data_IF_470816459857
#
_entry.id   IF_470816459857
#
_cell.length_a   1.000
_cell.length_b   1.000
_cell.length_c   1.000
_cell.angle_alpha   90.00
_cell.angle_beta   90.00
_cell.angle_gamma   90.00
#
_symmetry.space_group_name_H-M   'P 1'
#
loop_
_entity.id
_entity.type
_entity.pdbx_description
1 polymer ?
#
# COMPACT_ATOMS: atom_id res chain seq x y z
N UNK A 1 7.60 42.95 -2.76
CA UNK A 1 5.96 42.44 -3.18
C UNK A 1 6.10 41.96 -1.51
N UNK A 2 4.59 42.32 -0.68
CA UNK A 2 4.70 41.57 0.57
C UNK A 2 4.34 40.60 0.44
N UNK A 3 4.16 39.59 1.38
CA UNK A 3 3.90 38.12 1.18
C UNK A 3 2.40 38.32 1.68
N UNK A 4 1.70 37.74 1.17
CA UNK A 4 0.32 37.61 1.78
C UNK A 4 0.02 37.01 3.50
N UNK A 5 -1.20 37.77 3.83
CA UNK A 5 -1.05 37.74 5.38
C UNK A 5 -1.48 36.22 5.43
N UNK A 6 -0.96 35.26 6.75
CA UNK A 6 -1.29 34.56 6.85
C UNK A 6 -0.77 33.12 6.44
N UNK A 7 0.60 33.26 5.44
CA UNK A 7 1.08 32.17 4.95
C UNK A 7 1.59 31.37 5.84
N UNK A 8 1.81 30.51 6.09
CA UNK A 8 2.47 29.61 7.53
C UNK A 8 2.65 30.46 9.11
N UNK A 9 1.96 31.05 9.45
CA UNK A 9 1.37 32.20 10.51
C UNK A 9 2.25 31.24 11.64
N UNK A 10 1.97 30.09 11.98
CA UNK A 10 3.13 29.09 13.25
C UNK A 10 4.57 28.84 12.84
N UNK A 11 5.02 28.67 11.70
CA UNK A 11 6.39 28.45 11.39
C UNK A 11 7.29 28.95 10.77
N UNK A 12 7.84 28.76 9.53
CA UNK A 12 8.53 28.76 9.15
C UNK A 12 7.42 29.56 7.94
N UNK A 13 8.12 30.62 6.91
CA UNK A 13 7.31 31.31 5.67
C UNK A 13 6.96 30.53 4.63
N UNK A 14 6.03 30.24 3.93
CA UNK A 14 6.02 29.59 2.96
C UNK A 14 6.83 30.60 1.57
N UNK A 15 8.25 30.47 1.47
CA UNK A 15 8.99 30.43 -0.01
C UNK A 15 9.18 29.30 -0.80
N UNK A 16 8.18 29.74 -1.87
CA UNK A 16 8.81 28.82 -2.82
C UNK A 16 10.14 29.62 -3.76
N UNK A 17 10.62 29.32 -4.96
CA UNK A 17 11.23 29.92 -5.42
C UNK A 17 11.30 30.82 -6.67
N UNK A 18 9.65 31.33 -6.82
CA UNK A 18 9.19 32.51 -7.21
C UNK A 18 8.51 33.37 -6.09
N UNK A 19 8.55 33.00 -4.63
CA UNK A 19 7.93 33.26 -3.56
C UNK A 19 6.40 34.01 -3.34
N UNK A 20 5.38 32.57 -4.10
CA UNK A 20 4.16 32.47 -4.01
C UNK A 20 3.75 31.56 -2.65
N UNK A 21 2.59 31.88 -2.46
CA UNK A 21 1.70 30.99 -1.17
C UNK A 21 1.34 29.74 -1.53
N UNK A 22 1.70 29.46 -3.17
CA UNK A 22 1.07 28.43 -3.77
C UNK A 22 1.58 26.81 -3.44
N UNK A 23 2.80 27.22 -2.59
CA UNK A 23 3.79 25.93 -2.46
C UNK A 23 3.95 25.94 -0.99
N UNK A 24 3.33 24.90 -0.13
CA UNK A 24 3.90 24.54 0.99
C UNK A 24 5.01 24.14 1.30
N UNK A 25 5.55 24.94 2.33
CA UNK A 25 7.52 24.43 2.62
C UNK A 25 7.24 23.10 3.33
N UNK A 26 8.03 22.24 3.01
CA UNK A 26 8.39 21.16 3.23
C UNK A 26 8.91 20.99 4.57
N UNK A 27 9.74 22.41 5.13
CA UNK A 27 10.26 22.32 6.38
C UNK A 27 9.44 23.40 7.51
N UNK A 28 8.48 23.69 7.07
CA UNK A 28 7.16 24.83 7.74
C UNK A 28 6.34 23.62 9.04
N UNK A 29 6.30 24.28 9.76
CA UNK A 29 5.17 23.59 11.05
C UNK A 29 4.19 23.13 10.43
N UNK A 30 3.65 23.99 9.57
CA UNK A 30 2.16 23.72 8.99
C UNK A 30 2.45 22.13 8.71
N UNK A 31 3.71 22.24 7.53
CA UNK A 31 3.80 20.47 6.95
C UNK A 31 4.06 19.70 7.78
N UNK A 32 4.77 20.25 8.61
CA UNK A 32 5.27 18.34 10.10
C UNK A 32 3.54 18.26 10.41
N UNK A 33 2.84 19.12 10.94
CA UNK A 33 1.74 18.80 11.50
C UNK A 33 1.09 17.87 10.30
N UNK A 34 0.28 18.06 8.90
CA UNK A 34 0.25 17.46 7.87
C UNK A 34 0.85 15.97 7.95
N UNK A 35 2.45 15.77 7.85
CA UNK A 35 2.67 14.92 8.28
C UNK A 35 2.48 13.84 9.27
N UNK A 36 2.52 14.05 10.56
CA UNK A 36 2.34 14.05 11.45
C UNK A 36 0.69 13.19 11.61
N UNK A 37 -0.21 14.14 11.17
CA UNK A 37 -1.40 13.93 10.87
C UNK A 37 -1.81 12.68 10.28
N UNK A 38 -0.96 12.80 8.97
CA UNK A 38 -1.38 11.71 8.22
C UNK A 38 -0.73 10.31 8.90
N UNK A 39 0.33 10.07 9.23
CA UNK A 39 1.12 8.95 10.03
C UNK A 39 0.65 8.15 10.84
N UNK A 40 0.18 9.03 11.90
CA UNK A 40 -1.29 9.18 12.90
C UNK A 40 -2.39 8.24 12.28
N UNK A 41 -3.25 8.49 11.64
CA UNK A 41 -4.16 8.09 10.97
C UNK A 41 -3.87 6.57 10.24
N UNK A 42 -2.84 6.70 9.22
CA UNK A 42 -2.79 5.56 9.06
C UNK A 42 -2.23 4.41 9.54
N UNK A 43 -1.40 4.84 10.73
CA UNK A 43 -0.85 3.71 11.60
C UNK A 43 -2.30 3.40 12.61
N UNK A 44 -3.55 4.30 13.01
CA UNK A 44 -4.78 3.78 13.59
C UNK A 44 -5.55 3.24 12.12
N UNK A 45 -5.68 3.35 11.28
CA UNK A 45 -6.48 2.73 10.48
C UNK A 45 -6.13 1.10 9.86
N UNK A 46 -4.72 0.91 9.52
CA UNK A 46 -3.87 -0.60 9.53
C UNK A 46 -3.32 -0.82 10.38
N UNK A 47 -3.44 -0.33 11.75
CA UNK A 47 -2.75 -1.05 12.83
C UNK A 47 -1.24 -1.31 12.65
N UNK A 48 -0.82 -0.60 11.98
CA UNK A 48 0.58 -0.95 11.44
C UNK A 48 1.56 0.32 12.95
N UNK A 49 3.16 0.18 12.58
CA UNK A 49 4.05 0.05 13.65
C UNK A 49 4.79 1.88 12.94
N UNK A 50 5.17 1.43 11.88
CA UNK A 50 5.18 2.70 10.82
C UNK A 50 4.67 2.96 9.71
N UNK A 51 4.97 3.98 8.96
CA UNK A 51 4.46 4.67 8.41
C UNK A 51 5.66 5.09 6.83
N UNK A 52 5.75 5.21 5.77
CA UNK A 52 6.51 5.75 4.72
C UNK A 52 5.82 6.12 3.31
N UNK A 53 6.05 7.60 3.14
CA UNK A 53 5.25 7.99 2.08
C UNK A 53 6.33 8.44 1.18
N UNK A 54 5.88 7.71 -0.17
CA UNK A 54 6.79 7.82 -1.54
C UNK A 54 6.36 8.59 -2.16
N UNK A 55 7.07 9.63 -2.66
CA UNK A 55 6.57 10.48 -3.70
C UNK A 55 6.03 9.69 -5.00
N UNK A 56 5.09 10.27 -5.40
CA UNK A 56 4.49 9.62 -6.85
C UNK A 56 3.23 9.09 -6.95
N UNK A 57 3.21 7.43 -6.33
CA UNK A 57 1.65 6.59 -6.45
C UNK A 57 1.86 5.38 -5.89
N UNK A 58 1.01 4.85 -5.99
CA UNK A 58 1.14 3.45 -5.33
C UNK A 58 2.12 2.64 -6.10
N UNK A 59 2.39 2.29 -7.46
CA UNK A 59 3.39 1.57 -8.07
C UNK A 59 5.06 2.11 -7.65
N UNK A 60 4.98 3.05 -7.26
CA UNK A 60 6.45 3.96 -6.35
C UNK A 60 6.81 3.14 -5.16
N UNK A 61 5.38 3.26 -4.77
CA UNK A 61 4.99 2.49 -2.83
C UNK A 61 5.84 0.70 -3.57
N UNK A 62 4.74 -0.04 -4.81
CA UNK A 62 5.65 -1.63 -4.57
C UNK A 62 6.86 -1.54 -4.96
N UNK A 63 7.06 -0.42 -5.91
CA UNK A 63 8.70 -0.86 -6.86
C UNK A 63 9.95 0.22 -5.51
N UNK A 64 9.67 0.95 -4.54
CA UNK A 64 10.27 0.66 -3.32
C UNK A 64 10.70 -0.51 -2.20
N UNK A 65 9.18 -0.85 -2.04
CA UNK A 65 9.26 -2.17 -0.83
C UNK A 65 10.31 -3.49 -2.34
N UNK A 66 10.09 -3.71 -3.51
CA UNK A 66 10.96 -4.88 -4.20
C UNK A 66 11.97 -4.18 -3.87
N UNK A 67 12.53 -3.29 -4.20
CA UNK A 67 13.66 -2.84 -4.47
C UNK A 67 14.32 -3.05 -2.97
N UNK A 68 14.03 -2.52 -1.82
CA UNK A 68 14.47 -3.13 -0.67
C UNK A 68 14.07 -4.03 -0.30
N UNK A 69 13.43 -4.90 -0.37
CA UNK A 69 13.74 -6.18 0.61
C UNK A 69 13.75 -7.28 -0.60
N UNK A 70 13.55 -7.36 -1.64
CA UNK A 70 13.74 -8.12 -2.88
C UNK A 70 14.94 -8.44 -3.79
N UNK A 71 16.01 -7.45 -3.00
CA UNK A 71 17.15 -7.87 -3.99
C UNK A 71 17.78 -9.12 -3.75
N UNK A 72 18.03 -9.41 -4.84
CA UNK A 72 19.26 -11.41 -4.61
C UNK A 72 18.47 -12.02 -4.22
N UNK A 73 17.64 -12.06 -3.84
CA UNK A 73 16.40 -13.42 -3.00
C UNK A 73 15.66 -13.77 -3.69
N UNK A 74 14.82 -15.26 -3.15
CA UNK A 74 13.94 -15.42 -3.76
C UNK A 74 12.61 -15.25 -3.20
N UNK A 75 12.10 -15.33 -3.87
CA UNK A 75 10.21 -14.48 -3.96
C UNK A 75 9.36 -15.51 -4.50
N UNK A 76 7.71 -15.18 -3.92
CA UNK A 76 6.78 -15.90 -4.12
C UNK A 76 5.50 -14.79 -4.65
N UNK A 77 5.48 -14.63 -5.60
CA UNK A 77 3.90 -14.06 -5.86
C UNK A 77 2.87 -14.75 -6.52
N UNK A 78 1.66 -14.13 -5.67
CA UNK A 78 0.09 -14.58 -5.72
C UNK A 78 -0.29 -13.47 -6.96
N UNK A 79 -0.79 -14.07 -8.10
CA UNK A 79 -1.03 -13.41 -9.09
C UNK A 79 -2.56 -13.90 -9.63
N UNK A 80 -3.25 -13.00 -9.38
CA UNK A 80 -5.05 -12.90 -9.52
C UNK A 80 -5.28 -12.05 -10.82
N UNK A 81 -4.51 -11.36 -11.15
CA UNK A 81 -4.39 -10.60 -13.03
C UNK A 81 -4.00 -9.70 -13.34
N UNK A 82 -4.06 -8.54 -13.93
CA UNK A 82 -3.21 -7.36 -14.34
C UNK A 82 -2.53 -6.50 -13.33
N UNK A 83 -2.87 -6.53 -12.32
CA UNK A 83 -2.45 -5.43 -11.10
C UNK A 83 -1.51 -5.99 -10.65
N UNK A 84 -2.12 -7.43 -9.79
CA UNK A 84 -0.85 -8.38 -9.09
C UNK A 84 0.35 -8.91 -10.15
N UNK A 85 0.06 -8.77 -11.63
CA UNK A 85 0.97 -9.11 -12.53
C UNK A 85 2.28 -7.79 -12.22
N UNK A 86 1.95 -6.72 -11.90
CA UNK A 86 2.82 -5.37 -11.78
C UNK A 86 4.12 -5.31 -10.97
N UNK A 87 3.80 -6.82 -9.51
CA UNK A 87 5.04 -7.22 -9.18
C UNK A 87 5.76 -8.04 -10.15
N UNK A 88 5.39 -8.82 -10.74
CA UNK A 88 6.60 -9.76 -11.52
C UNK A 88 7.25 -8.51 -12.72
N UNK A 89 6.55 -7.82 -13.25
CA UNK A 89 6.92 -6.72 -14.16
C UNK A 89 7.47 -5.78 -13.28
N UNK A 90 7.51 -5.38 -12.30
CA UNK A 90 9.21 -4.57 -11.05
C UNK A 90 9.97 -5.13 -11.13
N UNK A 91 9.71 -6.61 -11.05
CA UNK A 91 10.67 -7.67 -10.46
C UNK A 91 11.90 -7.91 -12.02
N UNK A 92 11.13 -8.58 -13.26
CA UNK A 92 11.78 -8.40 -14.04
C UNK A 92 12.72 -7.24 -14.74
N UNK A 93 11.61 -5.75 -14.53
CA UNK A 93 12.47 -4.55 -15.25
C UNK A 93 13.28 -4.41 -14.24
N UNK A 94 13.52 -4.66 -12.93
CA UNK A 94 14.74 -4.07 -12.06
C UNK A 94 16.21 -5.19 -11.88
N UNK A 95 16.10 -6.41 -12.41
CA UNK A 95 16.75 -7.62 -12.20
C UNK A 95 16.54 -7.77 -10.79
N UNK A 96 15.62 -7.65 -10.13
CA UNK A 96 15.71 -7.48 -8.42
C UNK A 96 15.99 -8.87 -8.06
N UNK A 97 15.84 -10.01 -8.39
CA UNK A 97 15.42 -11.20 -7.53
C UNK A 97 16.55 -12.25 -8.23
N UNK A 98 16.63 -13.47 -7.52
CA UNK A 98 17.46 -14.57 -7.88
C UNK A 98 16.41 -15.50 -8.39
N UNK A 99 15.06 -15.97 -7.93
CA UNK A 99 14.41 -16.24 -8.53
C UNK A 99 12.62 -15.98 -7.84
N UNK A 100 11.74 -16.37 -8.34
CA UNK A 100 10.49 -15.43 -8.68
C UNK A 100 9.38 -16.43 -9.04
N UNK A 101 8.90 -17.69 -7.84
CA UNK A 101 7.92 -17.93 -8.00
C UNK A 101 6.33 -17.45 -7.99
N UNK A 102 5.42 -17.50 -9.21
CA UNK A 102 4.66 -17.38 -9.70
C UNK A 102 3.25 -18.24 -9.40
N UNK A 103 2.08 -17.87 -8.36
CA UNK A 103 1.58 -18.52 -8.26
C UNK A 103 -0.51 -17.86 -8.70
N UNK A 104 -0.70 -18.37 -9.88
CA UNK A 104 -1.48 -17.54 -10.95
C UNK A 104 -3.14 -18.48 -10.09
N UNK A 105 -4.02 -16.98 -10.52
CA UNK A 105 -5.33 -17.34 -10.14
C UNK A 105 -5.72 -18.20 -11.57
N UNK A 106 -6.99 -19.65 -11.26
CA UNK A 106 -7.59 -20.58 -11.80
C UNK A 106 -8.66 -20.17 -12.83
N UNK A 107 -9.37 -21.06 -13.60
CA UNK A 107 -10.53 -21.32 -13.83
C UNK A 107 -11.03 -22.13 -12.49
N UNK A 108 -12.37 -21.66 -12.22
CA UNK A 108 -13.13 -23.66 -11.36
C UNK A 108 -13.70 -24.22 -12.11
N UNK A 109 -13.76 -24.51 -12.99
CA UNK A 109 -14.25 -25.48 -14.08
C UNK A 109 -14.01 -25.03 -15.74
N UNK A 110 -14.50 -26.06 -16.78
CA UNK A 110 -14.30 -26.14 -17.77
C UNK A 110 -14.74 -25.81 -18.79
N UNK A 111 -15.92 -24.82 -18.81
CA UNK A 111 -16.35 -23.81 -19.04
C UNK A 111 -15.69 -22.35 -19.61
N UNK A 112 -15.43 -22.42 -20.44
CA UNK A 112 -14.74 -21.05 -20.95
C UNK A 112 -15.30 -19.64 -20.41
N UNK A 113 -16.33 -19.96 -19.45
CA UNK A 113 -16.82 -18.23 -19.06
C UNK A 113 -17.02 -18.66 -17.37
N UNK A 114 -16.21 -20.19 -16.60
CA UNK A 114 -15.91 -20.34 -15.10
C UNK A 114 -15.30 -19.54 -15.09
N UNK A 115 -16.07 -18.79 -13.49
CA UNK A 115 -14.71 -17.83 -12.61
C UNK A 115 -13.77 -18.31 -12.48
N UNK A 116 -12.57 -17.11 -12.06
CA UNK A 116 -11.65 -17.46 -12.10
C UNK A 116 -11.67 -17.24 -10.13
N UNK A 117 -10.74 -17.88 -9.47
CA UNK A 117 -10.26 -17.96 -8.12
C UNK A 117 -8.69 -18.15 -7.96
N UNK A 118 -8.30 -17.40 -6.64
CA UNK A 118 -7.13 -17.47 -6.28
C UNK A 118 -6.42 -18.81 -6.45
N UNK A 119 -5.33 -19.05 -6.36
CA UNK A 119 -4.42 -20.46 -6.29
C UNK A 119 -4.60 -21.20 -5.10
N UNK A 120 -5.39 -22.32 -5.08
CA UNK A 120 -5.88 -22.84 -3.40
C UNK A 120 -4.85 -22.42 -2.48
N UNK A 121 -4.95 -21.88 -1.16
CA UNK A 121 -4.36 -21.55 -0.09
C UNK A 121 -3.51 -22.57 0.28
N UNK A 122 -3.93 -23.73 0.67
CA UNK A 122 -2.94 -25.17 0.36
C UNK A 122 -1.77 -25.53 -0.69
N UNK A 123 -1.94 -24.90 -1.65
CA UNK A 123 -0.64 -25.46 -2.72
C UNK A 123 -0.24 -23.61 -2.29
N UNK A 124 -0.40 -23.01 -2.13
CA UNK A 124 0.62 -22.17 -2.05
C UNK A 124 1.40 -21.80 -0.48
N UNK A 125 0.68 -22.37 0.52
CA UNK A 125 1.55 -22.73 1.66
C UNK A 125 1.95 -23.57 1.64
N UNK A 126 2.37 -24.54 0.63
CA UNK A 126 3.08 -25.79 0.23
C UNK A 126 3.95 -25.22 -0.71
N UNK A 127 3.86 -24.81 -1.22
CA UNK A 127 5.21 -23.87 -2.12
C UNK A 127 5.83 -22.90 -1.20
N UNK A 128 5.13 -22.19 0.16
CA UNK A 128 5.86 -21.11 0.28
C UNK A 128 6.67 -22.00 1.44
N UNK A 129 6.11 -23.44 2.03
CA UNK A 129 7.19 -24.21 2.89
C UNK A 129 8.52 -24.56 2.19
N UNK A 130 8.20 -25.04 1.03
CA UNK A 130 8.90 -25.69 0.05
C UNK A 130 10.26 -24.63 -0.44
N UNK A 131 9.73 -23.97 -1.03
CA UNK A 131 10.94 -23.02 -1.56
C UNK A 131 11.29 -22.04 -0.43
N UNK A 132 10.73 -22.08 0.37
CA UNK A 132 11.32 -20.60 1.62
C UNK A 132 12.11 -19.27 0.64
N UNK A 133 10.91 -18.51 0.28
CA UNK A 133 10.92 -17.59 -0.33
C UNK A 133 11.44 -16.28 0.91
N UNK A 134 12.32 -15.28 0.43
CA UNK A 134 12.37 -14.33 1.45
C UNK A 134 11.62 -13.37 1.65
N UNK A 135 10.02 -13.14 0.49
CA UNK A 135 9.16 -11.92 0.38
C UNK A 135 8.19 -13.20 -0.23
N UNK A 136 6.45 -12.83 0.37
CA UNK A 136 5.65 -13.25 -0.54
C UNK A 136 4.93 -12.25 -1.14
N UNK A 137 4.72 -11.91 -1.69
CA UNK A 137 3.76 -10.51 -2.51
C UNK A 137 2.41 -11.20 -3.11
N UNK A 138 1.27 -10.54 -2.45
CA UNK A 138 -0.14 -10.71 -2.91
C UNK A 138 -0.53 -9.62 -3.12
N UNK A 139 -1.62 -8.93 -4.09
CA UNK A 139 -2.68 -8.47 -3.91
C UNK A 139 -3.90 -8.77 -2.93
N UNK A 140 -4.49 -7.71 -2.04
CA UNK A 140 -5.93 -7.74 -1.73
C UNK A 140 -6.97 -7.66 -2.72
N UNK A 141 -7.33 -6.99 -3.59
CA UNK A 141 -7.90 -6.39 -4.46
C UNK A 141 -7.31 -6.75 -5.86
N UNK A 142 -7.76 -7.55 -6.77
CA UNK A 142 -7.46 -7.51 -7.91
C UNK A 142 -8.32 -6.69 -9.16
N UNK A 143 -8.10 -5.89 -9.17
CA UNK A 143 -9.56 -4.86 -10.22
C UNK A 143 -9.92 -6.02 -11.64
N UNK A 144 -8.87 -6.23 -12.14
CA UNK A 144 -9.13 -6.44 -13.56
C UNK A 144 -9.90 -7.54 -13.46
N UNK A 145 -9.96 -8.64 -12.10
CA UNK A 145 -10.64 -9.87 -11.92
C UNK A 145 -11.72 -9.87 -11.48
N UNK A 146 -12.13 -8.79 -10.56
CA UNK A 146 -12.72 -8.13 -9.90
C UNK A 146 -12.73 -9.50 -8.36
N UNK A 147 -11.77 -9.49 -7.79
CA UNK A 147 -10.88 -10.87 -6.85
C UNK A 147 -10.75 -10.30 -5.65
N UNK A 148 -11.03 -10.51 -4.55
CA UNK A 148 -10.36 -9.89 -3.06
C UNK A 148 -10.29 -11.28 -2.64
N UNK A 149 -9.37 -11.08 -1.96
CA UNK A 149 -8.63 -12.12 -1.14
C UNK A 149 -9.28 -12.32 0.28
N UNK A 150 -9.84 -12.98 1.26
CA UNK A 150 -10.18 -13.01 1.97
C UNK A 150 -9.71 -12.87 3.46
N UNK A 151 -9.78 -12.40 4.27
CA UNK A 151 -8.61 -12.13 5.18
C UNK A 151 -8.19 -13.72 6.22
N UNK A 152 -8.95 -14.72 5.66
CA UNK A 152 -8.49 -15.75 6.30
C UNK A 152 -7.10 -16.39 5.53
N UNK A 153 -7.37 -16.41 3.75
CA UNK A 153 -6.34 -16.50 3.37
C UNK A 153 -5.30 -15.62 3.11
N UNK A 154 -5.55 -14.10 3.49
CA UNK A 154 -4.39 -13.06 3.86
C UNK A 154 -3.46 -13.87 5.30
N UNK A 155 -4.58 -14.27 6.56
CA UNK A 155 -3.84 -14.73 7.65
C UNK A 155 -2.58 -15.62 7.56
N UNK A 156 -3.08 -16.87 6.45
CA UNK A 156 -2.71 -18.33 5.93
C UNK A 156 -1.27 -17.55 5.22
N UNK A 157 -1.45 -17.00 4.35
CA UNK A 157 -0.39 -16.33 3.87
C UNK A 157 1.04 -15.92 4.66
N UNK A 158 0.38 -14.83 5.45
CA UNK A 158 1.13 -14.49 6.70
C UNK A 158 1.86 -15.40 7.29
N UNK A 159 0.85 -16.39 8.10
CA UNK A 159 1.13 -17.36 9.18
C UNK A 159 2.92 -18.27 8.06
N UNK A 160 2.35 -18.53 7.23
CA UNK A 160 3.69 -19.30 6.18
C UNK A 160 4.83 -19.01 6.05
N UNK A 161 4.37 -17.10 5.34
CA UNK A 161 5.81 -16.64 5.65
C UNK A 161 6.20 -16.79 6.47
N UNK A 162 6.05 -16.53 7.56
CA UNK A 162 6.36 -16.46 8.90
C UNK A 162 6.92 -17.60 9.49
N UNK A 163 6.46 -18.99 9.32
CA UNK A 163 7.31 -20.30 9.43
C UNK A 163 8.69 -20.55 8.96
N UNK A 164 8.56 -19.35 7.62
CA UNK A 164 9.98 -19.71 6.78
C UNK A 164 10.58 -18.59 6.81
N UNK A 165 10.37 -17.57 7.97
CA UNK A 165 10.99 -16.14 7.81
C UNK A 165 11.13 -15.44 6.96
N UNK A 166 9.89 -15.70 6.30
CA UNK A 166 9.54 -14.34 5.13
C UNK A 166 8.64 -12.88 5.57
N UNK A 167 9.06 -11.99 4.63
CA UNK A 167 7.89 -10.84 4.96
C UNK A 167 6.35 -11.40 3.65
N UNK A 168 5.80 -10.70 4.84
CA UNK A 168 4.32 -10.61 3.81
C UNK A 168 4.03 -9.76 3.15
N UNK A 169 4.03 -9.25 2.28
CA UNK A 169 3.87 -7.88 1.40
C UNK A 169 2.40 -8.19 0.64
N UNK A 170 1.30 -7.37 0.62
CA UNK A 170 0.04 -6.92 0.64
C UNK A 170 -0.31 -5.79 0.15
N UNK A 171 -1.08 -5.52 -1.47
CA UNK A 171 -1.16 -4.98 -2.00
C UNK A 171 -2.18 -4.41 -2.13
N UNK A 172 -2.83 -3.49 -1.16
CA UNK A 172 -3.89 -2.76 -0.95
C UNK A 172 -4.30 -1.19 -1.19
N UNK A 173 -3.79 -1.10 -2.90
CA UNK A 173 -3.94 -0.10 -3.93
C UNK A 173 -5.34 0.26 -3.67
N UNK A 174 -5.89 -1.12 -4.52
CA UNK A 174 -7.06 -0.92 -4.88
C UNK A 174 -8.30 -1.38 -3.76
N UNK A 175 -7.99 -1.65 -2.30
CA UNK A 175 -8.86 -2.27 -1.59
C UNK A 175 -10.12 -1.18 -1.10
N UNK A 176 -9.95 -0.45 -1.77
CA UNK A 176 -10.79 1.01 -1.22
C UNK A 176 -11.03 0.96 0.09
N UNK A 177 -12.07 1.24 1.01
CA UNK A 177 -12.34 1.39 2.12
C UNK A 177 -12.27 0.09 3.20
N UNK A 178 -11.73 -1.13 2.41
CA UNK A 178 -11.78 -2.25 2.74
C UNK A 178 -10.36 -2.54 3.87
N UNK A 179 -10.45 -1.76 4.89
CA UNK A 179 -9.10 -1.87 6.11
C UNK A 179 -8.31 -3.41 6.14
N UNK A 180 -7.62 -3.41 6.13
CA UNK A 180 -6.49 -4.59 6.72
C UNK A 180 -6.13 -4.41 8.13
N UNK A 181 -6.47 -5.04 8.99
CA UNK A 181 -6.04 -4.49 10.51
C UNK A 181 -4.43 -5.94 10.29
N UNK A 182 -2.92 -5.01 10.47
CA UNK A 182 -1.97 -5.41 9.81
C UNK A 182 -1.98 -6.71 11.05
N UNK A 183 -1.93 -5.92 12.23
CA UNK A 183 -1.51 -7.25 13.44
C UNK A 183 -2.81 -8.31 13.33
N UNK A 184 -3.36 -8.16 13.06
CA UNK A 184 -4.66 -9.81 13.40
C UNK A 184 -4.52 -10.31 12.01
N UNK A 185 -3.79 -9.67 10.91
CA UNK A 185 -4.18 -10.91 9.86
C UNK A 185 -2.59 -11.38 9.40
N UNK A 186 -1.39 -10.65 10.46
CA UNK A 186 -0.56 -10.82 10.29
C UNK A 186 0.47 -10.42 8.93
N UNK A 187 0.25 -9.15 8.28
CA UNK A 187 0.70 -8.61 6.76
C UNK A 187 2.00 -7.77 7.73
N UNK A 188 3.12 -8.02 7.14
CA UNK A 188 4.36 -6.98 7.61
C UNK A 188 4.38 -5.75 6.78
N UNK A 189 3.91 -6.14 5.72
CA UNK A 189 4.02 -4.54 4.81
C UNK A 189 2.92 -4.25 3.87
N UNK A 190 1.93 -3.61 3.78
CA UNK A 190 0.58 -2.93 2.92
C UNK A 190 1.39 -1.63 2.00
N UNK A 191 0.79 -1.64 0.99
CA UNK A 191 1.13 -0.28 0.28
C UNK A 191 -0.45 -0.31 -0.17
N UNK A 192 -1.07 1.31 0.07
CA UNK A 192 -2.04 2.09 -0.52
C UNK A 192 -1.15 3.05 -1.10
N UNK A 193 -2.94 3.98 -1.41
CA UNK A 193 -2.78 5.13 -2.64
C UNK A 193 -3.29 6.44 -2.36
N UNK A 194 -3.18 7.26 -1.97
CA UNK A 194 -4.23 8.42 -1.61
C UNK A 194 -5.22 8.52 -2.57
N UNK A 195 -5.35 8.09 -3.90
CA UNK A 195 -6.37 8.41 -5.29
C UNK A 195 -7.42 7.08 -5.19
N UNK A 196 -7.00 6.49 -4.62
CA UNK A 196 -8.34 5.21 -4.21
C UNK A 196 -9.03 5.77 -3.11
N UNK A 197 -9.05 4.63 -1.87
CA UNK A 197 -9.91 4.60 -1.11
C UNK A 197 -10.09 6.24 -0.21
N UNK A 198 -9.12 6.83 -0.37
CA UNK A 198 -8.79 8.18 0.45
C UNK A 198 -9.43 9.41 -0.43
N UNK A 199 -9.86 8.94 -1.51
CA UNK A 199 -10.55 9.93 -2.63
C UNK A 199 -9.80 11.12 -2.61
N UNK A 200 -8.57 11.58 -2.71
CA UNK A 200 -7.31 12.34 -2.79
C UNK A 200 -6.70 11.92 -4.12
N UNK A 201 -5.86 13.44 -4.49
CA UNK A 201 -5.11 12.86 -5.47
C UNK A 201 -3.91 12.59 -5.63
N UNK A 202 -3.32 11.42 -6.72
CA UNK A 202 -2.58 10.91 -6.79
C UNK A 202 -1.22 11.35 -6.03
N UNK A 203 -0.23 11.27 -5.10
CA UNK A 203 0.54 12.30 -4.81
C UNK A 203 1.70 11.10 -4.32
N UNK A 204 1.69 10.10 -3.67
CA UNK A 204 2.30 8.92 -2.79
C UNK A 204 2.21 7.36 -2.99
N UNK A 205 3.04 6.62 -2.92
CA UNK A 205 2.80 5.10 -2.33
C UNK A 205 3.24 5.59 -0.95
N UNK A 206 1.50 5.13 -0.06
CA UNK A 206 1.40 4.77 1.14
C UNK A 206 1.91 3.39 1.85
N UNK A 207 2.98 3.08 2.32
CA UNK A 207 3.85 1.72 2.61
C UNK A 207 3.27 1.89 4.09
N UNK A 208 2.56 1.27 4.94
CA UNK A 208 2.65 0.61 6.39
C UNK A 208 3.73 -0.67 6.61
N UNK A 209 4.30 -0.71 7.54
CA UNK A 209 5.34 -1.49 8.35
C UNK A 209 4.87 -2.19 9.70
N UNK A 210 4.97 -3.19 9.80
CA UNK A 210 4.64 -3.94 11.20
C UNK A 210 6.16 -4.05 11.27
N UNK A 211 6.56 -4.20 13.10
CA UNK A 211 8.00 -4.50 13.83
C UNK A 211 8.63 -5.12 12.79
N UNK A 212 8.24 -6.58 12.83
CA UNK A 212 9.08 -7.65 11.63
C UNK A 212 9.55 -6.74 10.47
N UNK A 213 8.87 -5.55 9.85
CA UNK A 213 9.39 -5.08 8.62
C UNK A 213 10.42 -4.10 8.78
N UNK A 214 9.80 -3.72 9.78
CA UNK A 214 10.59 -2.49 10.40
C UNK A 214 12.14 -2.44 10.97
N UNK A 215 12.69 -4.24 11.72
CA UNK A 215 13.55 -4.84 11.88
C UNK A 215 14.42 -4.95 10.57
N UNK A 216 13.77 -5.46 9.67
CA UNK A 216 14.24 -6.10 8.27
C UNK A 216 14.74 -4.99 7.18
N UNK A 217 14.11 -3.52 7.48
CA UNK A 217 14.43 -2.21 6.87
C UNK A 217 15.95 -2.17 7.36
N UNK A 218 16.25 -2.07 8.74
CA UNK A 218 17.55 -1.90 9.00
C UNK A 218 18.82 -2.66 8.56
N UNK A 219 18.71 -3.84 8.01
CA UNK A 219 19.54 -4.70 7.71
C UNK A 219 19.55 -4.68 6.03
N UNK A 220 18.80 -4.57 5.34
CA UNK A 220 18.44 -4.22 3.84
C UNK A 220 18.72 -2.84 3.44
N UNK A 221 19.11 -2.67 2.13
CA UNK A 221 19.48 -1.28 1.16
C UNK A 221 18.62 -1.27 0.04
N UNK A 222 18.19 -0.23 -0.67
CA UNK A 222 18.02 -0.36 -1.35
C UNK A 222 18.92 0.39 -2.98
N UNK A 223 18.65 -0.34 -3.76
CA UNK A 223 19.67 0.55 -4.85
C UNK A 223 18.91 1.69 -5.59
N UNK A 224 17.97 2.29 -5.09
CA UNK A 224 17.29 3.38 -5.77
C UNK A 224 17.55 4.54 -4.91
N UNK A 225 17.92 5.24 -5.37
CA UNK A 225 18.10 7.16 -4.57
C UNK A 225 16.53 7.20 -4.39
N UNK A 226 15.84 7.51 -5.72
CA UNK A 226 14.68 7.83 -5.32
C UNK A 226 13.27 7.91 -4.56
N UNK A 227 13.22 6.44 -4.25
CA UNK A 227 12.49 5.59 -4.04
C UNK A 227 13.04 5.04 -2.77
N UNK A 228 14.11 5.27 -2.11
CA UNK A 228 14.50 4.20 -1.05
C UNK A 228 13.94 4.34 0.24
N UNK A 229 13.09 3.43 0.16
CA UNK A 229 12.18 3.07 1.30
C UNK A 229 12.66 3.42 3.22
N UNK A 230 13.62 3.22 3.14
CA UNK A 230 14.90 3.56 4.41
C UNK A 230 15.10 4.73 4.43
N UNK A 231 15.34 5.61 3.29
CA UNK A 231 15.26 7.02 3.44
C UNK A 231 14.07 7.87 3.71
N UNK A 232 13.06 7.13 3.37
CA UNK A 232 12.24 8.06 3.40
C UNK A 232 11.35 7.66 4.41
N UNK A 233 11.72 6.71 5.32
CA UNK A 233 11.12 6.40 6.53
C UNK A 233 11.73 6.96 7.59
N UNK A 234 13.15 7.31 7.27
CA UNK A 234 13.86 8.76 8.35
C UNK A 234 13.31 9.60 8.24
N UNK A 235 12.78 9.92 6.77
CA UNK A 235 11.81 11.13 6.56
C UNK A 235 10.59 11.05 7.86
N UNK A 236 10.37 10.51 7.57
CA UNK A 236 8.63 10.26 8.42
C UNK A 236 9.26 10.16 9.74
N UNK A 237 10.30 9.79 10.33
CA UNK A 237 10.62 9.62 12.07
C UNK A 237 11.12 10.65 12.19
N UNK A 238 11.50 11.96 11.32
CA UNK A 238 11.99 13.42 11.48
C UNK A 238 10.75 14.13 11.78
N UNK A 239 10.25 13.96 11.26
CA UNK A 239 8.25 14.78 11.05
C UNK A 239 7.71 13.96 12.64
N UNK A 240 7.71 12.62 12.31
CA UNK A 240 7.09 12.06 14.12
C UNK A 240 7.77 12.88 15.05
N UNK A 241 9.01 12.64 15.29
CA UNK A 241 9.94 13.67 16.20
C UNK A 241 9.65 15.06 16.68
N UNK A 242 8.62 15.86 15.45
CA UNK A 242 8.58 17.28 15.65
C UNK A 242 9.48 17.96 15.16
N UNK A 243 10.68 17.21 13.98
CA UNK A 243 11.53 17.99 13.37
C UNK A 243 11.04 17.79 11.99
N UNK A 244 12.12 18.14 10.84
CA UNK A 244 11.95 18.10 9.52
C UNK A 244 13.31 17.18 8.92
N UNK A 245 13.35 16.78 7.69
CA UNK A 245 14.77 16.19 7.07
C UNK A 245 14.18 16.36 5.65
N UNK A 246 15.29 16.72 4.96
CA UNK A 246 14.97 16.55 3.37
C UNK A 246 15.90 15.53 2.40
N UNK A 247 15.44 14.75 1.95
CA UNK A 247 16.14 13.81 0.56
C UNK A 247 15.58 14.41 -0.41
N UNK A 248 14.25 13.98 -0.83
CA UNK A 248 13.91 14.26 -2.34
C UNK A 248 12.72 15.66 -2.34
N UNK A 249 12.31 16.05 -3.06
CA UNK A 249 11.42 17.03 -3.20
C UNK A 249 9.91 16.07 -2.98
N UNK A 250 8.80 16.68 -2.02
CA UNK A 250 7.98 16.23 -1.66
C UNK A 250 6.63 16.80 -2.27
N UNK A 251 5.62 15.78 -2.85
CA UNK A 251 4.03 16.71 -3.34
C UNK A 251 3.30 17.38 -2.21
N UNK A 252 4.39 18.63 -1.63
CA UNK A 252 3.60 19.15 -0.23
C UNK A 252 2.41 19.62 0.13
N UNK A 253 1.98 19.90 -0.81
CA UNK A 253 0.49 21.18 -1.05
C UNK A 253 -1.04 19.95 -1.59
N UNK A 254 -0.04 18.71 -2.30
CA UNK A 254 -1.25 17.77 -2.70
C UNK A 254 -1.36 16.25 -1.01
N UNK A 255 -0.47 16.53 -0.20
CA UNK A 255 -0.05 15.61 0.68
C UNK A 255 -1.29 16.36 1.69
N UNK A 256 -1.01 18.16 1.60
CA UNK A 256 -2.18 18.72 2.33
C UNK A 256 -3.44 18.30 2.29
N UNK A 257 -3.46 18.39 0.67
CA UNK A 257 -5.05 18.24 0.74
C UNK A 257 -5.45 16.36 1.04
N UNK A 258 -4.46 15.57 0.86
CA UNK A 258 -4.95 14.23 0.94
C UNK A 258 -4.95 14.37 2.59
N UNK A 259 -4.26 15.02 3.41
CA UNK A 259 -4.07 15.13 5.23
C UNK A 259 -5.53 15.48 5.49
N UNK A 260 -6.23 16.44 4.54
CA UNK A 260 -7.51 17.38 5.11
C UNK A 260 -8.42 15.76 4.39
N UNK A 261 -8.82 15.56 3.33
CA UNK A 261 -9.49 14.15 2.96
C UNK A 261 -9.98 12.87 4.02
N UNK A 262 -8.29 12.69 4.65
CA UNK A 262 -7.83 11.67 5.68
C UNK A 262 -9.16 12.28 6.95
N UNK A 263 -9.16 13.27 6.97
CA UNK A 263 -9.60 14.34 8.78
C UNK A 263 -11.12 13.79 8.15
N UNK A 264 -11.57 14.37 6.66
CA UNK A 264 -13.18 13.91 6.51
C UNK A 264 -13.36 12.33 6.56
N UNK A 265 -12.65 11.47 6.21
CA UNK A 265 -13.09 9.99 6.64
C UNK A 265 -13.25 9.85 7.62
N UNK A 266 -12.11 10.12 8.68
CA UNK A 266 -12.54 10.33 10.10
C UNK A 266 -13.24 10.73 10.77
N UNK A 267 -14.09 11.86 10.19
CA UNK A 267 -14.88 12.36 10.79
C UNK A 267 -16.54 11.54 10.78
N UNK A 268 -16.46 11.11 9.13
CA UNK A 268 -17.29 9.90 9.28
C UNK A 268 -17.28 9.06 9.37
N UNK A 269 -16.28 8.55 10.34
CA UNK A 269 -15.90 7.05 10.71
C UNK A 269 -15.41 5.77 9.84
N UNK A 270 -14.22 5.79 9.99
CA UNK A 270 -13.42 4.63 9.51
C UNK A 270 -14.22 2.97 9.16
N UNK A 271 -14.82 2.38 10.00
CA UNK A 271 -15.78 1.66 10.58
C UNK A 271 -17.18 1.85 9.65
N UNK A 272 -17.83 2.51 9.88
CA UNK A 272 -19.06 2.97 8.70
C UNK A 272 -18.54 3.25 7.03
N UNK A 273 -17.29 4.01 7.08
CA UNK A 273 -17.16 3.68 5.28
C UNK A 273 -16.65 2.30 4.84
N UNK A 274 -16.12 1.44 5.88
CA UNK A 274 -15.93 0.07 5.52
C UNK A 274 -17.59 -0.70 4.93
N UNK A 275 -18.08 -0.34 5.98
CA UNK A 275 -19.07 -1.02 6.27
C UNK A 275 -19.96 -0.89 4.67
N UNK A 276 -20.31 0.77 4.85
CA UNK A 276 -20.75 0.85 2.99
C UNK A 276 -20.23 0.88 1.98
N UNK A 277 -19.20 0.51 1.76
CA UNK A 277 -18.55 0.35 0.62
C UNK A 277 -18.45 -1.31 0.38
N UNK A 278 -18.53 -1.95 1.52
CA UNK A 278 -19.04 -3.81 1.82
C UNK A 278 -20.07 -4.08 1.28
N UNK A 279 -21.45 -3.12 1.75
CA UNK A 279 -22.87 -2.77 1.30
C UNK A 279 -22.97 -2.66 -0.21
N UNK A 280 -22.41 -1.93 -0.48
CA UNK A 280 -22.58 -1.10 -2.07
C UNK A 280 -22.19 -2.30 -2.78
N UNK A 281 -20.63 -2.36 -2.41
CA UNK A 281 -20.43 -3.75 -3.66
C UNK A 281 -21.20 -5.17 -3.44
N UNK A 282 -21.98 -5.20 -2.42
CA UNK A 282 -22.20 -7.00 -2.66
C UNK A 282 -23.65 -6.70 -3.17
N UNK A 283 -24.76 -5.06 -3.17
CA UNK A 283 -25.92 -4.59 -3.95
C UNK A 283 -25.58 -5.01 -5.18
N UNK A 284 -24.55 -4.07 -5.68
CA UNK A 284 -23.83 -4.01 -7.44
C UNK A 284 -23.93 -5.28 -7.85
N UNK A 285 -22.88 -6.31 -7.32
CA UNK A 285 -22.44 -7.69 -7.73
C UNK A 285 -24.05 -8.62 -7.79
N UNK A 286 -25.30 -8.18 -6.93
CA UNK A 286 -26.81 -9.14 -7.37
C UNK A 286 -27.10 -8.47 -8.08
N UNK A 287 -27.21 -7.23 -8.04
CA UNK A 287 -28.01 -6.11 -9.10
C UNK A 287 -27.59 -6.87 -10.46
N UNK A 288 -26.16 -6.94 -10.69
CA UNK A 288 -25.82 -7.21 -12.08
C UNK A 288 -25.85 -9.25 -12.60
N UNK A 289 -25.76 -9.47 -11.53
CA UNK A 289 -26.37 -11.29 -11.06
C UNK A 289 -27.98 -11.06 -11.70
N UNK A 290 -28.74 -10.16 -11.09
CA UNK A 290 -30.18 -10.29 -11.80
C UNK A 290 -30.22 -10.03 -13.51
N UNK A 291 -29.40 -8.95 -13.45
CA UNK A 291 -29.41 -8.71 -15.05
C UNK A 291 -28.61 -10.09 -15.76
N UNK A 292 -28.50 -11.03 -15.31
CA UNK A 292 -27.60 -11.93 -16.41
C UNK A 292 -25.93 -11.76 -16.57
N UNK A 293 -25.62 -10.58 -16.38
CA UNK A 293 -23.96 -10.26 -16.29
C UNK A 293 -23.37 -11.60 -14.96
N UNK A 294 -22.19 -12.35 -15.27
CA UNK A 294 -21.83 -13.29 -14.94
C UNK A 294 -20.33 -12.37 -14.30
N UNK A 295 -19.87 -12.69 -13.16
CA UNK A 295 -18.79 -12.27 -12.27
C UNK A 295 -17.78 -12.78 -12.95
N UNK A 296 -16.44 -12.42 -13.46
CA UNK A 296 -15.07 -12.99 -13.47
C UNK A 296 -14.51 -13.98 -12.33
N UNK A 297 -14.84 -12.99 -10.83
CA UNK A 297 -14.39 -13.68 -10.18
C UNK A 297 -15.38 -14.68 -9.91
N UNK A 298 -14.56 -15.73 -8.67
CA UNK A 298 -15.69 -17.11 -8.40
C UNK A 298 -16.18 -16.43 -6.80
N UNK A 299 -17.29 -17.50 -6.89
CA UNK A 299 -17.54 -16.85 -4.88
C UNK A 299 -17.47 -16.98 -4.04
N UNK A 300 -17.00 -16.57 -3.30
CA UNK A 300 -15.93 -16.87 -1.74
C UNK A 300 -14.85 -16.01 -1.53
#
# INVERSE_FOLDING_TARGET
MALLENVDPTGLEEFSVVFTDRSLNSMSQSFQTVMTDISSMLKDVYRAEAVVLIPGGGSYGMEAVARQFARGADVLVVRNGWFSYRWSQIIETGGLTRSCTVMKARQTGNDTRAPFAPAPIDEVVAAIHAEKPAIVFAPHVETSAGVILPDDYVTALATASHDVGALMVLDCIASGCAWIDMKATGVDVLISAPQKGWSASPSAGLVMLSERAVARLEETTSDSFAIDLKKWHQIMQAYENGGHAYHATMPTDALRAFRDTMLETKDYGFDKLRDAQWQLGNEVRAYLKVKGITSVAADG
#
